data_IF_377916305978
#
_entry.id   IF_377916305978
#
_cell.length_a   1.000
_cell.length_b   1.000
_cell.length_c   1.000
_cell.angle_alpha   90.00
_cell.angle_beta   90.00
_cell.angle_gamma   90.00
#
_symmetry.space_group_name_H-M   'P 1'
#
loop_
_entity.id
_entity.type
_entity.pdbx_description
1 polymer ?
#
# COMPACT_ATOMS: atom_id res chain seq x y z
N UNK A 1 -73.92 21.45 44.03
CA UNK A 1 -73.36 22.14 43.61
C UNK A 1 -71.90 21.39 42.76
N UNK A 2 -71.60 21.69 41.27
CA UNK A 2 -70.40 21.42 40.39
C UNK A 2 -69.60 22.64 40.46
N UNK A 3 -68.66 21.68 41.35
CA UNK A 3 -67.20 22.68 41.38
C UNK A 3 -66.74 22.70 40.05
N UNK A 4 -66.24 24.03 39.13
CA UNK A 4 -65.49 23.75 37.79
C UNK A 4 -64.28 23.83 38.43
N UNK A 5 -63.10 23.07 37.75
CA UNK A 5 -61.62 23.22 38.07
C UNK A 5 -61.60 24.39 36.83
N UNK A 6 -60.26 25.50 37.26
CA UNK A 6 -59.85 26.44 36.71
C UNK A 6 -59.35 25.58 35.07
N UNK A 7 -59.38 26.59 34.61
CA UNK A 7 -58.96 25.99 33.32
C UNK A 7 -57.60 26.17 33.04
N UNK A 8 -56.33 25.59 32.86
CA UNK A 8 -54.97 25.75 33.06
C UNK A 8 -54.66 26.59 31.16
N UNK A 9 -54.65 27.96 30.85
CA UNK A 9 -54.26 28.85 30.16
C UNK A 9 -52.59 28.41 29.69
N UNK A 10 -53.16 27.30 28.36
CA UNK A 10 -51.18 26.62 28.00
C UNK A 10 -49.97 28.03 27.49
N UNK A 11 -49.30 28.30 28.11
CA UNK A 11 -48.16 29.41 27.23
C UNK A 11 -48.15 29.68 26.58
N UNK A 12 -47.80 30.43 26.01
CA UNK A 12 -47.14 30.41 24.18
C UNK A 12 -46.11 29.12 24.04
N UNK A 13 -46.43 28.57 23.43
CA UNK A 13 -45.42 27.41 23.11
C UNK A 13 -43.66 28.10 22.26
N UNK A 14 -42.31 27.17 22.75
CA UNK A 14 -41.91 27.88 22.51
C UNK A 14 -41.14 28.52 20.80
N UNK A 15 -42.08 27.81 19.79
CA UNK A 15 -42.12 28.01 18.54
C UNK A 15 -43.04 29.40 18.20
N UNK A 16 -44.72 29.27 18.93
CA UNK A 16 -44.94 30.45 18.73
C UNK A 16 -44.26 32.39 19.10
N UNK A 17 -43.30 31.91 20.05
CA UNK A 17 -42.41 33.22 20.69
C UNK A 17 -41.34 33.38 19.70
N UNK A 18 -40.65 32.49 18.65
CA UNK A 18 -39.72 32.51 17.75
C UNK A 18 -39.90 33.05 16.67
N UNK A 19 -41.41 32.73 16.20
CA UNK A 19 -42.19 33.26 15.17
C UNK A 19 -42.75 34.99 14.60
N UNK A 20 -42.92 35.00 16.26
CA UNK A 20 -43.59 36.61 16.83
C UNK A 20 -42.12 37.53 16.85
N UNK A 21 -40.73 37.33 17.66
CA UNK A 21 -39.83 37.85 17.21
C UNK A 21 -39.26 37.73 16.20
N UNK A 22 -39.65 36.74 14.90
CA UNK A 22 -38.91 37.40 13.71
C UNK A 22 -39.19 38.15 13.17
N UNK A 23 -40.61 38.89 13.05
CA UNK A 23 -41.09 39.77 12.13
C UNK A 23 -40.32 41.14 13.27
N UNK A 24 -40.03 41.36 13.95
CA UNK A 24 -38.66 42.14 14.00
C UNK A 24 -37.57 42.67 13.63
N UNK A 25 -37.19 43.54 13.58
CA UNK A 25 -35.63 44.09 13.48
C UNK A 25 -34.42 43.06 14.11
N UNK A 26 -34.39 43.35 15.22
CA UNK A 26 -33.40 42.50 16.40
C UNK A 26 -33.66 41.22 16.07
N UNK A 27 -35.29 40.28 16.24
CA UNK A 27 -35.17 39.05 16.01
C UNK A 27 -34.76 38.43 14.78
N UNK A 28 -34.96 39.23 13.59
CA UNK A 28 -34.11 38.48 12.88
C UNK A 28 -32.63 38.52 12.28
N UNK A 29 -31.69 39.87 13.14
CA UNK A 29 -29.95 39.58 13.20
C UNK A 29 -29.94 38.42 14.40
N UNK A 30 -30.97 38.04 15.24
CA UNK A 30 -30.34 36.98 16.51
C UNK A 30 -31.11 35.61 15.27
N UNK A 31 -31.76 35.25 14.72
CA UNK A 31 -32.01 34.29 13.76
C UNK A 31 -30.70 33.69 12.86
N UNK A 32 -29.93 34.97 12.32
CA UNK A 32 -29.24 35.17 11.43
C UNK A 32 -27.82 35.09 12.31
N UNK A 33 -27.61 34.93 13.39
CA UNK A 33 -26.47 34.83 14.52
C UNK A 33 -26.67 33.33 14.69
N UNK A 34 -28.02 32.78 15.03
CA UNK A 34 -27.76 31.46 15.41
C UNK A 34 -27.51 30.96 14.28
N UNK A 35 -28.36 30.65 12.82
CA UNK A 35 -27.83 30.34 12.22
C UNK A 35 -26.43 29.72 11.45
N UNK A 36 -25.48 31.52 11.40
CA UNK A 36 -24.33 31.48 11.71
C UNK A 36 -23.26 30.30 12.25
N UNK A 37 -23.77 30.53 13.69
CA UNK A 37 -23.13 29.67 15.08
C UNK A 37 -23.51 27.92 14.31
N UNK A 38 -24.49 27.60 14.13
CA UNK A 38 -24.71 26.49 13.62
C UNK A 38 -23.91 25.63 12.41
N UNK A 39 -24.01 26.60 11.64
CA UNK A 39 -23.22 26.57 10.39
C UNK A 39 -21.95 26.47 10.42
N UNK A 40 -21.30 27.45 11.23
CA UNK A 40 -19.50 27.43 11.96
C UNK A 40 -19.23 25.95 12.73
N UNK A 41 -20.13 24.99 13.32
CA UNK A 41 -19.95 24.33 14.37
C UNK A 41 -20.01 23.24 13.54
N UNK A 42 -20.86 22.71 12.43
CA UNK A 42 -21.62 22.02 11.64
C UNK A 42 -20.29 21.34 10.93
N UNK A 43 -19.67 23.01 10.40
CA UNK A 43 -18.67 22.85 8.78
C UNK A 43 -17.37 22.61 9.84
N UNK A 44 -16.82 23.01 11.02
CA UNK A 44 -15.71 22.41 11.94
C UNK A 44 -15.60 21.25 12.12
N UNK A 45 -16.71 20.43 12.81
CA UNK A 45 -17.27 19.30 13.32
C UNK A 45 -16.98 18.36 11.75
N UNK A 46 -17.36 18.75 10.47
CA UNK A 46 -17.26 17.77 9.38
C UNK A 46 -16.14 17.67 8.87
N UNK A 47 -15.19 19.14 8.82
CA UNK A 47 -13.78 19.24 8.54
C UNK A 47 -13.23 18.66 9.37
N UNK A 48 -13.11 18.35 10.81
CA UNK A 48 -12.29 17.83 11.55
C UNK A 48 -12.34 16.34 11.60
N UNK A 49 -13.77 15.36 11.44
CA UNK A 49 -13.89 14.42 11.30
C UNK A 49 -13.49 13.84 9.66
N UNK A 50 -13.60 14.65 8.56
CA UNK A 50 -13.07 14.28 7.54
C UNK A 50 -11.54 14.08 7.67
N UNK A 51 -10.67 15.26 8.40
CA UNK A 51 -9.41 15.49 8.50
C UNK A 51 -8.84 14.21 8.81
N UNK A 52 -9.55 13.42 10.31
CA UNK A 52 -9.64 12.65 11.02
C UNK A 52 -9.37 11.06 10.41
N UNK A 53 -10.55 11.23 9.89
CA UNK A 53 -10.69 9.98 8.71
C UNK A 53 -9.37 9.65 7.44
N UNK A 54 -9.08 10.72 7.09
CA UNK A 54 -7.70 11.08 6.08
C UNK A 54 -6.75 9.99 7.32
N UNK A 55 -5.98 10.91 8.33
CA UNK A 55 -5.47 10.62 9.18
C UNK A 55 -5.29 9.23 9.57
N UNK A 56 -6.39 8.40 9.76
CA UNK A 56 -6.92 6.99 10.47
C UNK A 56 -6.52 6.04 8.74
N UNK A 57 -6.86 6.33 8.16
CA UNK A 57 -6.69 5.85 6.57
C UNK A 57 -4.75 5.40 6.28
N UNK A 58 -4.33 6.66 6.59
CA UNK A 58 -3.20 6.80 6.31
C UNK A 58 -2.18 5.93 7.34
N UNK A 59 -2.16 5.91 8.83
CA UNK A 59 -1.73 5.24 9.85
C UNK A 59 -2.40 3.56 9.59
N UNK A 60 -3.37 3.29 8.89
CA UNK A 60 -3.75 2.25 8.67
C UNK A 60 -3.03 1.44 7.57
N UNK A 61 -2.57 2.23 6.20
CA UNK A 61 -1.81 2.48 5.08
C UNK A 61 -0.06 1.68 6.09
N UNK A 62 0.15 2.36 6.55
CA UNK A 62 1.38 2.16 7.27
C UNK A 62 1.93 1.02 8.42
N UNK A 63 0.71 0.44 9.28
CA UNK A 63 0.61 0.07 10.15
C UNK A 63 0.00 -1.36 10.24
N UNK A 64 -0.83 -1.46 8.94
CA UNK A 64 -1.65 -2.72 8.47
C UNK A 64 -1.07 -3.53 6.92
N UNK A 65 -1.43 -2.43 5.95
CA UNK A 65 -1.49 -2.84 4.83
C UNK A 65 -0.01 -3.20 4.30
N UNK A 66 0.72 -2.06 4.38
CA UNK A 66 2.26 -2.44 4.01
C UNK A 66 2.86 -3.81 4.56
N UNK A 67 2.94 -4.11 5.89
CA UNK A 67 3.40 -5.36 6.43
C UNK A 67 3.03 -6.20 5.78
N UNK A 68 1.21 -6.60 5.63
CA UNK A 68 0.62 -7.67 4.81
C UNK A 68 1.50 -7.68 3.60
N UNK A 69 1.09 -6.88 2.46
CA UNK A 69 1.87 -6.96 1.45
C UNK A 69 2.76 -7.46 1.20
N UNK A 70 3.88 -6.93 1.98
CA UNK A 70 5.34 -7.43 2.05
C UNK A 70 5.22 -9.13 2.83
N UNK A 71 4.45 -9.66 4.20
CA UNK A 71 4.28 -10.58 4.25
C UNK A 71 3.86 -11.63 2.86
N UNK A 72 3.04 -11.32 2.02
CA UNK A 72 2.58 -12.14 0.93
C UNK A 72 3.68 -12.86 0.18
N UNK A 73 4.84 -11.40 -0.07
CA UNK A 73 5.92 -11.48 -0.86
C UNK A 73 6.60 -12.14 -0.55
N UNK A 74 6.82 -12.29 1.14
CA UNK A 74 7.91 -13.10 1.72
C UNK A 74 7.76 -14.15 1.30
N UNK A 75 5.94 -14.71 1.57
CA UNK A 75 6.13 -16.11 1.19
C UNK A 75 6.44 -16.56 -0.26
N UNK A 76 6.00 -15.85 -1.07
CA UNK A 76 6.33 -16.31 -2.49
C UNK A 76 7.93 -16.15 -2.44
N UNK A 77 8.83 -14.99 -2.27
CA UNK A 77 10.19 -15.37 -1.98
C UNK A 77 10.97 -16.46 -1.78
N UNK A 78 10.41 -17.18 0.01
CA UNK A 78 10.68 -18.25 0.60
C UNK A 78 10.42 -19.22 0.21
N UNK A 79 9.83 -19.74 -0.72
CA UNK A 79 8.71 -20.65 -1.33
C UNK A 79 9.84 -20.86 -2.36
N UNK A 80 10.27 -19.74 -3.32
CA UNK A 80 11.03 -20.10 -4.64
C UNK A 80 11.97 -20.27 -4.59
N UNK A 81 13.11 -19.56 -3.27
CA UNK A 81 13.87 -19.81 -3.08
C UNK A 81 14.08 -21.57 -2.48
N UNK A 82 13.73 -21.59 -1.90
CA UNK A 82 13.71 -22.97 -1.43
C UNK A 82 13.83 -24.15 -2.64
N UNK A 83 12.67 -23.81 -3.27
CA UNK A 83 12.90 -24.77 -4.34
C UNK A 83 14.20 -24.63 -4.88
N UNK A 84 13.97 -23.38 -5.85
CA UNK A 84 15.56 -23.45 -6.42
C UNK A 84 17.26 -23.75 -5.57
N UNK A 85 17.23 -24.15 -4.23
CA UNK A 85 17.98 -24.18 -3.79
C UNK A 85 17.99 -25.94 -3.45
N UNK A 86 16.80 -26.39 -3.02
CA UNK A 86 16.52 -27.86 -3.37
C UNK A 86 16.89 -28.87 -4.17
N UNK A 87 16.46 -27.99 -5.48
CA UNK A 87 17.07 -28.65 -6.94
C UNK A 87 18.52 -28.07 -6.78
N UNK A 88 19.04 -27.56 -6.35
CA UNK A 88 20.76 -26.99 -6.96
C UNK A 88 21.31 -27.89 -5.61
N UNK A 89 20.96 -28.19 -4.50
CA UNK A 89 21.13 -29.34 -3.53
C UNK A 89 21.27 -30.66 -4.13
N UNK A 90 20.41 -30.96 -4.65
CA UNK A 90 19.81 -32.23 -5.76
C UNK A 90 21.00 -32.43 -6.58
N UNK A 91 21.78 -31.38 -7.48
CA UNK A 91 22.08 -31.30 -8.38
C UNK A 91 23.75 -31.74 -8.15
N UNK A 92 24.20 -31.51 -6.73
CA UNK A 92 25.61 -31.35 -6.32
C UNK A 92 26.14 -33.23 -6.08
N UNK A 93 24.79 -33.77 -6.49
CA UNK A 93 24.72 -35.39 -5.79
C UNK A 93 25.01 -36.09 -4.26
N UNK A 94 24.82 -37.01 -4.02
CA UNK A 94 24.86 -37.85 -2.88
C UNK A 94 24.95 -37.19 -1.65
N UNK A 95 25.81 -36.96 -0.93
CA UNK A 95 24.90 -36.12 0.64
C UNK A 95 25.47 -34.52 0.49
N UNK A 96 23.96 -34.27 0.55
CA UNK A 96 23.97 -32.21 0.22
C UNK A 96 25.13 -31.79 0.99
N UNK A 97 25.82 -30.28 0.28
CA UNK A 97 26.30 -29.31 0.79
C UNK A 97 25.52 -28.42 2.23
N UNK A 98 26.07 -28.54 3.18
CA UNK A 98 25.81 -28.41 4.72
C UNK A 98 25.07 -26.33 4.34
N UNK A 99 25.63 -25.67 3.37
CA UNK A 99 25.14 -24.26 3.53
C UNK A 99 23.72 -24.24 2.78
N UNK A 100 23.59 -25.27 1.55
CA UNK A 100 22.09 -25.25 1.24
C UNK A 100 21.48 -26.18 2.02
N UNK A 101 21.34 -27.15 2.54
CA UNK A 101 20.71 -27.60 3.25
C UNK A 101 19.94 -26.41 4.51
N UNK A 102 20.84 -25.66 4.94
CA UNK A 102 20.71 -24.53 6.18
C UNK A 102 20.09 -23.50 5.50
N UNK A 103 19.89 -23.02 4.19
CA UNK A 103 19.58 -22.27 3.59
C UNK A 103 17.87 -22.69 3.28
N UNK A 104 18.12 -23.67 2.85
CA UNK A 104 16.70 -24.30 1.96
C UNK A 104 15.58 -24.40 4.16
N UNK A 105 16.24 -24.88 4.94
CA UNK A 105 15.56 -25.08 6.15
C UNK A 105 15.39 -23.83 6.46
N UNK A 106 16.13 -22.45 6.01
CA UNK A 106 15.90 -21.31 6.95
C UNK A 106 14.60 -20.67 5.75
N UNK A 107 14.43 -20.70 4.91
CA UNK A 107 13.40 -20.27 3.70
C UNK A 107 11.99 -21.27 4.35
N UNK A 108 12.22 -22.44 4.31
CA UNK A 108 11.07 -22.93 4.77
C UNK A 108 10.39 -22.29 6.26
N UNK A 109 10.92 -22.19 7.15
CA UNK A 109 11.07 -21.37 8.38
C UNK A 109 10.58 -19.87 7.79
N UNK A 110 11.03 -19.48 6.92
CA UNK A 110 10.49 -17.76 6.84
C UNK A 110 9.48 -17.81 6.19
N UNK A 111 9.00 -18.48 4.94
CA UNK A 111 7.39 -18.76 4.37
C UNK A 111 6.33 -19.12 5.17
N UNK A 112 6.78 -19.98 6.72
CA UNK A 112 5.85 -20.44 7.48
C UNK A 112 5.52 -18.91 8.11
N UNK A 113 6.90 -18.63 8.71
CA UNK A 113 6.64 -16.80 10.02
C UNK A 113 5.82 -16.49 8.86
N UNK A 114 5.86 -16.25 7.82
CA UNK A 114 5.40 -15.11 6.81
C UNK A 114 3.74 -15.61 6.96
N UNK A 115 3.60 -17.00 6.26
CA UNK A 115 2.23 -17.54 6.34
C UNK A 115 1.37 -17.09 7.44
N UNK A 116 2.02 -17.17 8.92
CA UNK A 116 1.12 -17.30 10.07
C UNK A 116 1.01 -15.99 10.48
N UNK A 117 1.49 -14.92 9.76
CA UNK A 117 1.26 -13.49 9.87
C UNK A 117 -0.21 -12.93 8.86
N UNK A 118 0.47 -13.70 7.54
CA UNK A 118 -0.87 -13.50 6.76
C UNK A 118 -1.91 -13.55 6.69
N UNK A 119 -2.03 -15.24 7.53
CA UNK A 119 -3.16 -15.95 8.13
C UNK A 119 -4.07 -15.28 9.19
N UNK A 120 -3.22 -13.96 10.11
CA UNK A 120 -3.67 -13.52 11.30
C UNK A 120 -4.74 -12.12 10.82
N UNK A 121 -4.44 -11.82 9.92
CA UNK A 121 -5.68 -10.41 8.87
C UNK A 121 -5.97 -11.12 8.08
N UNK A 122 -6.31 -11.83 7.23
CA UNK A 122 -7.31 -12.25 6.28
C UNK A 122 -8.41 -11.81 6.32
N UNK A 123 -9.03 -11.51 7.26
CA UNK A 123 -9.96 -10.26 7.73
C UNK A 123 -10.96 -10.01 6.59
N UNK A 124 -12.02 -11.09 6.67
CA UNK A 124 -13.52 -11.34 6.03
C UNK A 124 -12.88 -11.41 4.59
N UNK A 125 -12.20 -11.60 4.11
CA UNK A 125 -11.80 -11.67 2.59
C UNK A 125 -11.87 -13.43 2.10
N UNK A 126 -12.78 -13.68 1.45
CA UNK A 126 -12.52 -15.10 1.13
C UNK A 126 -11.58 -15.68 0.58
N UNK A 127 -10.93 -14.86 -0.59
CA UNK A 127 -10.11 -15.39 -1.72
C UNK A 127 -8.70 -15.03 -0.82
N UNK A 128 -8.16 -14.24 -0.22
CA UNK A 128 -7.38 -14.39 0.94
C UNK A 128 -7.31 -15.66 2.00
N UNK A 129 -8.49 -16.01 2.28
CA UNK A 129 -8.28 -17.01 3.28
C UNK A 129 -8.40 -18.73 1.92
N UNK A 130 -8.77 -18.20 0.86
CA UNK A 130 -8.64 -19.39 0.02
C UNK A 130 -7.47 -19.97 -0.22
N UNK A 131 -5.85 -18.56 -0.67
CA UNK A 131 -4.88 -18.70 -1.01
C UNK A 131 -3.88 -19.22 0.77
N UNK A 132 -4.44 -18.43 1.57
CA UNK A 132 -3.82 -18.81 2.75
C UNK A 132 -4.35 -20.30 3.35
N UNK A 133 -5.48 -20.93 2.69
CA UNK A 133 -5.67 -22.44 2.89
C UNK A 133 -4.78 -23.37 2.06
N UNK A 134 -4.48 -23.09 0.93
CA UNK A 134 -3.86 -23.83 0.35
C UNK A 134 -2.66 -23.90 0.41
N UNK A 135 -1.85 -22.77 0.46
CA UNK A 135 -0.27 -22.54 0.71
C UNK A 135 -0.10 -23.10 2.59
N UNK A 136 -0.96 -23.37 3.26
CA UNK A 136 -0.77 -23.96 4.72
C UNK A 136 -0.94 -25.16 4.72
N UNK A 137 -2.28 -25.96 3.60
CA UNK A 137 -2.26 -27.20 3.75
C UNK A 137 -0.69 -27.72 2.94
N UNK A 138 -0.66 -26.88 1.19
CA UNK A 138 0.58 -27.38 0.69
C UNK A 138 1.55 -27.30 0.95
N UNK A 139 2.11 -26.69 1.86
CA UNK A 139 3.55 -26.53 2.26
C UNK A 139 4.33 -27.56 2.97
N UNK A 140 3.55 -28.09 4.09
CA UNK A 140 4.28 -29.69 4.86
C UNK A 140 3.81 -30.62 3.59
N UNK A 141 3.28 -30.41 2.33
CA UNK A 141 3.54 -31.88 1.42
C UNK A 141 4.81 -31.67 0.89
N UNK A 142 5.35 -30.26 0.22
CA UNK A 142 6.08 -29.64 -0.62
C UNK A 142 7.06 -30.63 0.08
N UNK A 143 7.43 -30.42 1.83
CA UNK A 143 8.67 -30.49 2.53
C UNK A 143 8.75 -31.87 2.40
N UNK A 144 7.54 -32.54 2.66
CA UNK A 144 7.70 -33.92 2.67
C UNK A 144 8.54 -34.57 1.48
N UNK A 145 7.86 -34.12 0.13
CA UNK A 145 8.43 -34.60 -1.37
C UNK A 145 9.76 -34.50 -1.13
N UNK A 146 10.63 -33.01 -0.96
CA UNK A 146 11.72 -32.58 -0.92
C UNK A 146 12.25 -33.34 -0.01
N UNK A 147 12.39 -34.00 1.33
CA UNK A 147 12.77 -34.75 2.06
C UNK A 147 12.90 -36.29 1.40
N UNK A 148 12.03 -37.06 0.81
CA UNK A 148 11.77 -38.09 0.21
C UNK A 148 12.93 -37.99 -0.93
N UNK A 149 12.95 -37.11 -1.55
CA UNK A 149 14.02 -36.91 -2.80
C UNK A 149 15.27 -36.81 -2.06
N UNK A 150 15.49 -36.31 -1.18
CA UNK A 150 17.19 -35.77 -0.41
C UNK A 150 17.47 -37.05 -0.12
N UNK A 151 16.40 -38.10 0.62
CA UNK A 151 16.34 -39.79 1.01
C UNK A 151 16.99 -40.82 0.15
N UNK A 152 16.56 -40.51 -1.12
CA UNK A 152 16.72 -41.43 -2.37
C UNK A 152 17.78 -40.69 -2.78
N UNK A 153 18.07 -39.77 -2.87
CA UNK A 153 19.46 -39.22 -3.86
C UNK A 153 20.85 -39.17 -2.73
N UNK A 154 20.74 -39.46 -1.52
CA UNK A 154 22.12 -39.97 -0.75
C UNK A 154 22.24 -41.53 -1.09
N UNK A 155 21.25 -42.11 -1.73
CA UNK A 155 21.27 -43.37 -2.10
C UNK A 155 21.61 -43.64 -3.62
N UNK A 156 21.53 -42.92 -4.10
CA UNK A 156 21.92 -42.54 -5.88
C UNK A 156 20.73 -43.28 -6.39
N UNK A 157 19.26 -43.28 -5.19
CA UNK A 157 18.47 -43.92 -6.01
C UNK A 157 17.58 -42.68 -7.32
N UNK A 158 17.41 -43.62 -8.87
CA UNK A 158 16.77 -42.33 -9.29
C UNK A 158 15.45 -42.18 -9.04
N UNK A 159 14.66 -42.62 -8.57
CA UNK A 159 13.43 -41.84 -7.92
C UNK A 159 13.75 -40.97 -7.30
N UNK A 160 15.18 -40.11 -6.31
CA UNK A 160 15.06 -38.95 -6.02
C UNK A 160 14.66 -37.58 -7.01
N UNK A 161 15.02 -38.03 -8.34
CA UNK A 161 14.51 -37.04 -9.29
C UNK A 161 13.27 -36.98 -9.14
N UNK A 162 12.51 -37.69 -9.29
CA UNK A 162 10.83 -38.11 -9.67
C UNK A 162 10.43 -37.25 -8.26
N UNK A 163 10.36 -37.82 -7.44
CA UNK A 163 10.36 -36.85 -5.99
C UNK A 163 10.41 -34.96 -6.23
N UNK A 164 11.51 -34.92 -6.41
CA UNK A 164 11.98 -33.46 -6.46
C UNK A 164 10.87 -32.40 -7.87
N UNK A 165 10.99 -33.22 -8.92
CA UNK A 165 10.46 -33.23 -9.87
C UNK A 165 8.81 -33.20 -9.18
N UNK A 166 8.45 -33.58 -8.99
CA UNK A 166 6.53 -33.50 -8.03
C UNK A 166 6.51 -32.45 -7.05
N UNK A 167 7.66 -32.09 -6.34
CA UNK A 167 8.01 -31.16 -5.25
C UNK A 167 7.55 -29.91 -5.87
N UNK A 168 9.05 -29.62 -6.96
CA UNK A 168 8.65 -28.48 -7.76
C UNK A 168 7.77 -28.37 -8.86
N UNK A 169 6.74 -29.47 -9.08
CA UNK A 169 5.31 -29.34 -9.60
C UNK A 169 4.39 -28.73 -8.35
N UNK A 170 4.50 -29.65 -7.70
CA UNK A 170 3.31 -28.71 -6.57
C UNK A 170 3.94 -27.34 -5.96
N UNK A 171 4.88 -27.00 -6.04
CA UNK A 171 5.57 -25.72 -5.85
C UNK A 171 4.85 -24.73 -6.83
N UNK A 172 5.44 -24.76 -7.96
CA UNK A 172 4.85 -24.00 -9.66
C UNK A 172 3.49 -23.79 -9.09
N UNK A 173 2.56 -25.26 -9.27
CA UNK A 173 1.19 -25.35 -9.72
C UNK A 173 0.32 -24.61 -8.62
N UNK A 174 0.75 -24.41 -7.42
CA UNK A 174 -0.13 -24.31 -6.23
C UNK A 174 0.58 -23.33 -5.32
N UNK A 175 1.58 -23.64 -4.57
CA UNK A 175 2.40 -23.17 -3.46
C UNK A 175 2.97 -21.20 -4.46
N UNK A 176 2.90 -21.43 -5.32
CA UNK A 176 3.82 -20.29 -5.97
C UNK A 176 2.65 -19.34 -6.61
N UNK A 177 1.78 -19.84 -7.27
CA UNK A 177 0.31 -19.24 -7.51
C UNK A 177 -0.46 -18.43 -6.39
N UNK A 178 -0.71 -19.43 -5.39
CA UNK A 178 -1.32 -19.12 -4.24
C UNK A 178 -0.75 -17.87 -3.58
N UNK A 179 0.61 -17.54 -3.55
CA UNK A 179 1.47 -16.71 -2.80
C UNK A 179 0.97 -15.51 -3.39
N UNK A 180 1.45 -15.55 -4.94
CA UNK A 180 1.18 -14.87 -6.54
C UNK A 180 -0.14 -13.97 -5.58
N UNK A 181 -1.34 -15.05 -5.92
CA UNK A 181 -2.69 -14.37 -5.97
C UNK A 181 -2.99 -13.68 -4.03
N UNK A 182 -2.24 -14.19 -3.63
CA UNK A 182 -2.86 -13.18 -2.04
C UNK A 182 -1.51 -12.18 -2.17
N UNK A 183 0.11 -11.74 -2.73
CA UNK A 183 0.00 -10.90 -3.07
C UNK A 183 -1.07 -9.83 -3.27
N UNK A 184 -1.23 -9.90 -4.64
CA UNK A 184 -2.35 -8.98 -5.75
C UNK A 184 -3.46 -9.01 -5.09
N UNK A 185 -4.34 -9.21 -4.56
CA UNK A 185 -5.40 -9.04 -3.49
C UNK A 185 -5.13 -8.27 -2.19
N UNK A 186 -3.38 -8.39 -2.06
CA UNK A 186 -3.21 -7.04 -0.56
C UNK A 186 -2.54 -5.99 -1.50
N UNK A 187 -2.63 -5.90 -3.02
CA UNK A 187 -1.65 -4.99 -3.40
C UNK A 187 -2.96 -4.32 -4.01
N UNK A 188 -3.98 -4.52 -4.34
CA UNK A 188 -5.49 -4.15 -5.14
C UNK A 188 -5.92 -3.56 -3.97
N UNK A 189 -6.00 -3.65 -2.54
CA UNK A 189 -6.65 -2.92 -1.81
C UNK A 189 -5.41 -1.66 -1.11
N UNK A 190 -4.00 -2.09 -1.12
CA UNK A 190 -3.10 -0.97 -0.77
C UNK A 190 -3.72 0.03 -1.45
N UNK A 191 -4.06 -0.07 -3.20
CA UNK A 191 -3.69 1.37 -4.52
C UNK A 191 -5.45 1.79 -3.89
N UNK A 192 -6.60 0.80 -3.81
CA UNK A 192 -7.58 1.26 -3.34
C UNK A 192 -7.90 2.25 -1.90
N UNK A 193 -6.91 1.74 -1.41
CA UNK A 193 -7.26 2.74 -0.07
C UNK A 193 -6.44 3.79 -0.37
N UNK A 194 -4.99 4.06 -1.29
CA UNK A 194 -4.39 4.85 -1.33
C UNK A 194 -5.21 6.00 -2.24
N UNK A 195 -6.09 5.35 -3.06
CA UNK A 195 -7.06 6.02 -3.96
C UNK A 195 -8.25 6.81 -3.20
N UNK A 196 -8.52 5.96 -1.96
CA UNK A 196 -9.72 6.46 -1.04
C UNK A 196 -8.62 7.79 -0.50
N UNK A 197 -7.30 7.96 0.33
CA UNK A 197 -6.39 8.83 0.92
C UNK A 197 -6.75 9.99 -0.15
N UNK A 198 -6.48 10.16 -1.40
CA UNK A 198 -6.90 11.37 -2.00
C UNK A 198 -7.63 11.60 -2.63
N UNK A 199 -9.07 11.06 -2.56
CA UNK A 199 -10.44 11.65 -2.91
C UNK A 199 -10.71 12.82 -2.10
N UNK A 200 -10.72 13.48 -3.14
CA UNK A 200 -11.22 15.00 -2.65
C UNK A 200 -12.96 15.23 -1.85
N UNK A 201 -12.76 15.84 -0.54
CA UNK A 201 -13.83 15.69 -0.03
C UNK A 201 -14.65 16.46 0.11
N UNK A 202 -15.68 16.44 -0.98
CA UNK A 202 -16.73 17.49 -1.60
C UNK A 202 -17.58 18.06 -0.63
N UNK A 203 -17.74 17.44 0.50
CA UNK A 203 -19.01 17.85 1.59
C UNK A 203 -18.13 18.89 2.38
N UNK A 204 -17.28 18.55 3.14
CA UNK A 204 -16.49 20.00 3.85
C UNK A 204 -16.20 21.13 2.90
N UNK A 205 -15.86 20.76 1.52
CA UNK A 205 -15.81 22.12 0.65
C UNK A 205 -16.86 22.90 0.54
N UNK A 206 -17.93 22.11 0.01
CA UNK A 206 -19.11 22.77 -0.05
C UNK A 206 -19.81 23.13 1.32
N UNK A 207 -19.56 22.77 2.60
CA UNK A 207 -19.97 23.87 3.47
C UNK A 207 -19.16 24.78 3.93
N UNK A 208 -18.12 25.09 3.48
CA UNK A 208 -16.90 26.11 3.93
C UNK A 208 -17.44 27.20 3.13
N UNK A 209 -17.67 26.32 2.13
CA UNK A 209 -18.28 27.75 0.67
C UNK A 209 -19.43 28.37 1.10
N UNK A 210 -20.80 27.36 1.50
CA UNK A 210 -21.49 27.90 2.33
C UNK A 210 -21.11 28.76 3.19
N UNK A 211 -20.43 28.47 4.27
CA UNK A 211 -20.34 29.56 5.55
C UNK A 211 -19.93 30.79 4.86
N UNK A 212 -18.61 30.69 3.85
CA UNK A 212 -17.99 31.79 3.45
C UNK A 212 -18.96 33.01 2.74
N UNK A 213 -20.44 32.02 1.87
CA UNK A 213 -21.46 32.69 1.21
C UNK A 213 -22.45 33.85 2.69
N UNK A 214 -22.45 32.93 3.51
CA UNK A 214 -23.47 33.43 4.54
C UNK A 214 -22.61 34.45 5.23
N UNK A 215 -21.35 34.41 5.43
CA UNK A 215 -20.41 35.48 6.36
C UNK A 215 -21.08 36.51 5.46
N UNK A 216 -20.12 36.88 4.35
CA UNK A 216 -20.17 38.12 3.42
C UNK A 216 -21.71 38.55 2.86
N UNK A 217 -22.56 37.76 2.70
CA UNK A 217 -23.87 38.27 2.72
C UNK A 217 -24.38 38.99 3.58
N UNK A 218 -24.12 38.06 5.08
CA UNK A 218 -24.34 38.74 6.36
C UNK A 218 -23.55 40.08 6.46
N UNK A 219 -22.30 40.75 6.36
CA UNK A 219 -21.30 41.59 5.93
C UNK A 219 -22.47 42.57 5.16
N UNK A 220 -22.79 42.20 4.32
CA UNK A 220 -23.40 43.29 2.71
C UNK A 220 -24.31 43.34 3.31
N UNK A 221 -25.38 42.78 4.04
CA UNK A 221 -26.68 43.39 4.74
C UNK A 221 -26.31 44.36 5.69
N UNK A 222 -25.61 44.26 6.83
CA UNK A 222 -25.20 44.84 7.84
C UNK A 222 -24.90 46.03 7.22
N UNK A 223 -23.79 46.39 6.13
CA UNK A 223 -22.88 47.87 5.92
C UNK A 223 -24.54 48.18 5.27
N UNK A 224 -25.40 47.37 4.23
CA UNK A 224 -26.62 48.14 3.61
C UNK A 224 -27.42 48.98 4.59
N UNK A 225 -27.46 47.98 5.49
CA UNK A 225 -28.60 48.49 6.59
C UNK A 225 -27.87 49.60 7.32
N UNK A 226 -26.83 49.91 7.68
CA UNK A 226 -26.16 50.72 9.29
C UNK A 226 -25.34 51.76 8.79
N UNK A 227 -24.73 51.71 7.59
CA UNK A 227 -24.48 52.34 6.61
C UNK A 227 -22.69 52.54 7.71
N UNK A 228 -22.25 51.45 8.10
CA UNK A 228 -20.88 51.82 9.11
C UNK A 228 -20.24 50.57 8.19
N UNK A 229 -18.93 50.71 7.45
CA UNK A 229 -18.64 50.07 6.62
C UNK A 229 -17.85 48.86 7.06
N UNK A 230 -17.26 48.50 8.70
CA UNK A 230 -16.45 47.36 8.69
C UNK A 230 -17.42 47.02 10.67
N UNK A 231 -17.83 46.00 10.53
CA UNK A 231 -17.93 44.68 11.85
C UNK A 231 -16.88 44.31 12.48
N UNK A 232 -16.40 44.71 13.21
CA UNK A 232 -14.48 44.18 13.96
C UNK A 232 -15.12 42.44 14.01
N UNK A 233 -15.65 42.31 14.96
CA UNK A 233 -16.31 40.67 14.64
C UNK A 233 -16.42 39.40 13.93
N UNK A 234 -17.31 40.07 13.29
CA UNK A 234 -17.31 39.49 11.74
C UNK A 234 -16.14 39.39 10.91
N UNK A 235 -15.03 40.59 10.63
CA UNK A 235 -13.69 40.38 9.88
C UNK A 235 -13.16 39.14 10.88
N UNK A 236 -13.34 39.40 12.44
CA UNK A 236 -12.16 37.72 12.90
C UNK A 236 -12.64 36.88 12.15
N UNK A 237 -13.97 36.71 12.61
CA UNK A 237 -14.97 35.44 12.32
C UNK A 237 -14.37 34.85 10.40
N UNK A 238 -14.53 36.12 9.77
CA UNK A 238 -14.25 35.53 8.03
C UNK A 238 -12.71 35.25 8.26
N UNK A 239 -11.78 35.87 8.95
CA UNK A 239 -10.60 35.57 8.84
C UNK A 239 -10.26 34.13 8.93
N UNK A 240 -10.93 33.94 10.38
CA UNK A 240 -10.46 32.42 10.87
C UNK A 240 -10.86 31.15 10.23
N UNK A 241 -11.75 31.71 9.19
CA UNK A 241 -12.54 30.61 8.54
C UNK A 241 -12.09 30.88 7.15
N UNK A 242 -11.80 31.75 6.51
CA UNK A 242 -10.68 32.10 5.53
C UNK A 242 -8.85 31.44 5.47
N UNK A 243 -8.64 31.12 6.87
CA UNK A 243 -7.35 30.85 7.33
C UNK A 243 -7.30 29.64 7.52
N UNK A 244 -8.57 28.83 7.80
CA UNK A 244 -8.93 27.21 7.99
C UNK A 244 -8.73 26.93 6.80
N UNK A 245 -9.44 27.63 5.88
CA UNK A 245 -9.97 27.53 4.23
C UNK A 245 -8.16 26.50 4.02
N UNK A 246 -7.72 28.30 3.91
CA UNK A 246 -6.12 28.03 3.16
C UNK A 246 -5.34 26.88 3.80
N UNK A 247 -5.27 27.13 4.85
CA UNK A 247 -4.30 25.71 5.53
C UNK A 247 -5.03 24.37 5.23
N UNK A 248 -5.84 24.08 5.47
CA UNK A 248 -6.76 23.07 4.78
C UNK A 248 -6.53 22.65 3.60
N UNK A 249 -6.48 23.59 2.54
CA UNK A 249 -6.42 23.81 1.07
C UNK A 249 -4.86 22.92 1.25
N UNK A 250 -3.88 23.73 1.74
CA UNK A 250 -2.85 23.17 1.61
C UNK A 250 -2.19 22.28 2.50
N UNK A 251 -2.55 22.00 3.44
CA UNK A 251 -2.56 20.48 3.72
C UNK A 251 -3.10 19.43 2.78
N UNK A 252 -4.09 19.72 2.42
CA UNK A 252 -4.55 18.86 1.16
C UNK A 252 -3.74 18.41 -0.15
N UNK A 253 -3.21 19.74 -0.61
CA UNK A 253 -2.25 19.49 -1.46
C UNK A 253 -0.75 19.30 -1.32
N UNK A 254 -0.25 19.00 -0.29
CA UNK A 254 0.53 18.26 0.46
C UNK A 254 0.46 16.93 0.83
N UNK A 255 -0.59 16.63 1.44
CA UNK A 255 -0.89 15.31 1.57
C UNK A 255 -1.25 14.58 0.14
N UNK A 256 -1.93 15.16 -0.52
CA UNK A 256 -2.24 14.95 -1.99
C UNK A 256 -0.68 14.28 -2.47
N UNK A 257 0.32 15.20 -2.67
CA UNK A 257 1.24 15.23 -3.17
C UNK A 257 2.09 13.98 -2.82
N UNK A 258 2.44 14.15 -1.70
CA UNK A 258 2.85 12.79 -1.04
C UNK A 258 2.64 11.35 -1.23
N UNK A 259 0.79 11.19 -0.90
CA UNK A 259 0.57 10.06 -1.47
C UNK A 259 0.78 10.11 -2.85
N UNK A 260 0.80 10.75 -3.92
CA UNK A 260 1.16 10.59 -4.99
C UNK A 260 2.69 9.80 -5.18
N UNK A 261 3.51 10.49 -4.55
CA UNK A 261 4.77 9.89 -4.48
C UNK A 261 4.97 8.57 -4.11
N UNK A 262 4.22 8.36 -2.70
CA UNK A 262 4.05 6.86 -2.77
C UNK A 262 3.94 6.07 -2.95
N UNK A 263 2.80 6.41 -4.50
CA UNK A 263 2.25 5.39 -5.18
C UNK A 263 2.97 5.06 -6.42
N UNK A 264 3.69 6.18 -7.03
CA UNK A 264 4.90 6.24 -8.02
C UNK A 264 6.13 5.46 -7.70
N UNK A 265 6.52 6.02 -6.87
CA UNK A 265 7.96 5.94 -6.32
C UNK A 265 8.18 4.66 -5.26
N UNK A 266 7.03 4.56 -5.08
CA UNK A 266 7.10 3.48 -3.83
C UNK A 266 6.13 2.00 -4.20
N UNK A 267 4.81 2.03 -4.08
CA UNK A 267 3.57 1.37 -4.56
C UNK A 267 3.83 0.37 -6.02
N UNK A 268 3.62 1.28 -6.73
CA UNK A 268 3.49 1.10 -8.06
C UNK A 268 5.47 0.12 -8.71
N UNK A 269 6.32 1.15 -7.96
CA UNK A 269 8.16 0.24 -8.43
C UNK A 269 8.22 -0.71 -8.14
N UNK A 270 7.59 -1.15 -6.56
CA UNK A 270 7.81 -2.22 -5.76
C UNK A 270 7.02 -3.50 -6.27
N UNK A 271 5.68 -3.40 -6.80
CA UNK A 271 5.11 -3.98 -7.87
C UNK A 271 6.17 -4.85 -8.88
N UNK A 272 6.10 -3.66 -9.74
CA UNK A 272 7.45 -4.15 -10.94
C UNK A 272 8.27 -5.05 -10.78
N UNK A 273 9.30 -4.41 -9.14
CA UNK A 273 10.15 -4.70 -8.57
C UNK A 273 9.94 -6.25 -8.35
N UNK A 274 8.59 -6.23 -7.41
CA UNK A 274 8.65 -8.26 -6.99
C UNK A 274 7.81 -8.93 -8.15
N UNK A 275 7.24 -8.34 -9.24
CA UNK A 275 7.44 -9.16 -10.54
C UNK A 275 8.04 -9.51 -11.41
N UNK A 276 9.38 -8.55 -11.44
CA UNK A 276 10.45 -9.14 -11.69
C UNK A 276 11.41 -10.08 -11.21
N UNK A 277 11.22 -10.07 -10.26
CA UNK A 277 11.78 -10.98 -9.45
C UNK A 277 11.30 -12.47 -8.78
N UNK A 278 9.87 -12.38 -9.22
CA UNK A 278 8.90 -13.66 -8.94
C UNK A 278 9.24 -13.88 -10.41
N UNK A 279 9.60 -13.54 -11.82
CA UNK A 279 9.84 -14.09 -13.13
C UNK A 279 11.27 -14.44 -13.01
N UNK A 280 12.10 -13.76 -12.23
CA UNK A 280 13.56 -14.37 -12.14
C UNK A 280 14.01 -15.51 -11.57
N UNK A 281 12.75 -15.76 -10.36
CA UNK A 281 13.03 -16.64 -9.47
C UNK A 281 12.54 -18.14 -9.98
N UNK A 282 11.16 -17.71 -10.81
CA UNK A 282 11.13 -19.25 -12.03
C UNK A 282 11.81 -19.34 -12.68
N UNK A 283 12.25 -18.27 -13.76
CA UNK A 283 13.87 -19.00 -14.35
C UNK A 283 14.94 -19.50 -13.81
N UNK A 284 15.07 -18.78 -12.18
CA UNK A 284 16.09 -20.12 -11.32
C UNK A 284 15.56 -21.76 -11.58
N UNK A 285 14.68 -21.78 -11.23
CA UNK A 285 13.88 -22.83 -10.87
C UNK A 285 14.22 -23.99 -12.45
N UNK A 286 13.53 -22.90 -13.26
CA UNK A 286 13.55 -24.08 -14.08
C UNK A 286 15.21 -23.96 -15.13
N UNK A 287 15.67 -23.74 -15.41
CA UNK A 287 17.01 -23.46 -15.19
C UNK A 287 17.70 -24.92 -14.37
N UNK A 288 17.79 -25.19 -13.51
CA UNK A 288 18.23 -26.02 -12.47
C UNK A 288 17.22 -27.25 -12.66
N UNK A 289 15.90 -27.17 -13.07
CA UNK A 289 15.38 -28.59 -13.69
C UNK A 289 15.47 -28.87 -15.02
N UNK A 290 15.97 -27.96 -15.54
CA UNK A 290 16.67 -28.20 -17.30
C UNK A 290 17.90 -29.60 -17.26
N UNK A 291 18.25 -29.58 -15.59
CA UNK A 291 19.67 -30.22 -15.59
C UNK A 291 19.35 -31.47 -14.87
N UNK A 292 18.09 -31.21 -13.60
CA UNK A 292 17.65 -32.03 -12.73
C UNK A 292 17.07 -33.20 -14.36
N UNK A 293 15.87 -32.75 -14.76
CA UNK A 293 15.06 -34.11 -15.61
C UNK A 293 15.75 -34.77 -16.75
N UNK A 294 16.81 -34.73 -16.53
CA UNK A 294 17.63 -35.83 -17.36
C UNK A 294 17.22 -36.04 -18.90
N UNK A 295 16.80 -35.14 -19.58
CA UNK A 295 16.33 -35.67 -20.85
C UNK A 295 14.71 -35.20 -21.15
N UNK A 296 14.39 -34.61 -19.89
CA UNK A 296 12.51 -33.97 -20.33
C UNK A 296 12.64 -32.46 -19.88
N UNK A 297 13.66 -31.96 -19.83
CA UNK A 297 14.08 -30.36 -19.68
C UNK A 297 13.26 -29.26 -20.88
N UNK A 298 13.22 -29.75 -22.48
CA UNK A 298 12.46 -28.75 -22.94
C UNK A 298 11.37 -27.57 -22.28
N UNK A 299 10.12 -28.32 -21.59
CA UNK A 299 9.12 -27.64 -20.82
C UNK A 299 9.93 -26.47 -20.27
N UNK A 300 10.79 -26.75 -19.41
CA UNK A 300 11.34 -25.36 -18.90
C UNK A 300 12.53 -24.57 -19.62
N UNK A 301 12.85 -25.30 -20.59
CA UNK A 301 13.68 -24.22 -20.90
C UNK A 301 13.01 -23.40 -21.64
N UNK A 302 11.24 -24.04 -22.36
CA UNK A 302 10.95 -22.77 -23.04
C UNK A 302 9.96 -22.18 -22.40
N UNK A 303 9.86 -22.41 -21.02
CA UNK A 303 9.17 -21.35 -19.89
C UNK A 303 10.36 -20.20 -19.37
N UNK A 304 11.60 -21.26 -19.31
CA UNK A 304 12.63 -20.05 -19.04
C UNK A 304 13.39 -18.79 -20.17
N UNK A 305 13.28 -19.53 -20.89
CA UNK A 305 13.05 -18.21 -22.46
C UNK A 305 12.08 -17.23 -22.36
N UNK A 306 10.31 -18.10 -21.82
CA UNK A 306 9.04 -16.75 -21.78
C UNK A 306 9.64 -15.46 -20.62
N UNK A 307 9.55 -16.31 -19.98
CA UNK A 307 9.89 -15.31 -18.59
C UNK A 307 10.94 -14.30 -18.56
N UNK A 308 12.55 -15.11 -19.21
CA UNK A 308 13.68 -14.06 -19.39
C UNK A 308 13.41 -13.23 -20.24
N UNK A 309 12.50 -13.58 -20.85
CA UNK A 309 12.36 -11.92 -21.61
C UNK A 309 11.47 -10.77 -21.10
N UNK A 310 11.32 -10.89 -20.20
CA UNK A 310 10.39 -9.92 -19.14
C UNK A 310 11.61 -9.42 -18.21
N UNK A 311 12.81 -10.07 -18.36
CA UNK A 311 13.92 -9.42 -17.51
C UNK A 311 14.72 -8.82 -18.02
N UNK A 312 15.49 -9.11 -19.69
CA UNK A 312 16.22 -9.09 -20.25
C UNK A 312 16.00 -8.19 -21.55
N UNK A 313 17.30 -8.35 -22.25
CA UNK A 313 16.75 -7.09 -23.62
C UNK A 313 15.86 -5.79 -23.02
N UNK A 314 15.84 -5.37 -24.24
CA UNK A 314 15.47 -3.56 -24.20
C UNK A 314 13.78 -3.24 -24.76
N UNK A 315 12.85 -4.29 -24.84
CA UNK A 315 11.54 -4.49 -24.74
C UNK A 315 10.86 -3.70 -24.03
N UNK A 316 9.73 -2.98 -24.79
CA UNK A 316 8.54 -2.36 -23.47
C UNK A 316 8.20 -3.19 -22.30
N UNK A 317 7.83 -4.41 -22.58
CA UNK A 317 7.77 -5.51 -21.29
C UNK A 317 9.44 -5.63 -20.78
N UNK A 318 10.36 -5.24 -20.73
CA UNK A 318 11.34 -6.04 -19.49
C UNK A 318 10.78 -4.83 -18.30
N UNK A 319 10.39 -5.77 -17.26
CA UNK A 319 10.47 -5.23 -15.84
C UNK A 319 11.06 -4.64 -15.06
N UNK A 320 12.65 -4.51 -15.53
CA UNK A 320 13.79 -4.23 -14.85
C UNK A 320 13.91 -2.29 -15.33
N UNK A 321 13.53 -2.48 -16.26
CA UNK A 321 13.46 -1.44 -17.45
C UNK A 321 12.35 -0.65 -16.42
N UNK A 322 10.94 -1.04 -16.63
CA UNK A 322 9.85 -0.41 -15.88
C UNK A 322 10.19 0.06 -14.50
N UNK A 323 10.64 -0.56 -13.93
CA UNK A 323 11.47 -0.35 -12.16
C UNK A 323 12.66 0.80 -12.40
N UNK A 324 12.92 0.58 -13.16
CA UNK A 324 14.49 1.94 -13.49
C UNK A 324 13.65 3.43 -13.50
N UNK A 325 12.61 2.96 -14.81
CA UNK A 325 11.71 4.75 -15.23
C UNK A 325 11.02 4.81 -13.83
N UNK A 326 10.66 3.50 -13.01
CA UNK A 326 9.70 4.52 -11.93
C UNK A 326 10.33 4.87 -10.41
N UNK A 327 11.27 4.86 -10.38
CA UNK A 327 13.10 5.06 -9.73
C UNK A 327 12.74 6.84 -9.05
N UNK A 328 12.57 6.55 -8.00
CA UNK A 328 12.35 7.64 -6.89
C UNK A 328 13.62 8.74 -6.85
N UNK A 329 14.39 7.80 -6.96
CA UNK A 329 16.22 8.51 -6.79
C UNK A 329 17.44 7.82 -7.60
N UNK A 330 18.53 8.39 -7.62
CA UNK A 330 19.64 8.12 -8.92
C UNK A 330 20.00 6.90 -7.96
N UNK A 331 20.10 6.78 -6.70
CA UNK A 331 20.61 5.67 -6.03
C UNK A 331 19.56 4.33 -6.33
N UNK A 332 18.77 4.45 -5.98
CA UNK A 332 17.75 3.34 -6.44
C UNK A 332 17.60 3.18 -8.28
N UNK A 333 17.89 4.36 -8.98
CA UNK A 333 18.23 3.43 -10.59
C UNK A 333 19.53 2.59 -10.60
N UNK A 334 20.29 3.00 -9.94
CA UNK A 334 21.70 2.83 -9.90
C UNK A 334 21.45 1.16 -9.63
N UNK A 335 21.03 1.19 -8.49
CA UNK A 335 20.77 -0.75 -7.81
C UNK A 335 20.08 -1.16 -8.92
N UNK A 336 18.92 -0.85 -9.83
CA UNK A 336 18.10 -1.08 -10.79
C UNK A 336 18.94 -1.89 -12.02
N UNK A 337 19.90 -0.73 -12.30
CA UNK A 337 20.82 -0.67 -13.52
C UNK A 337 22.18 -2.02 -13.26
N UNK A 338 22.45 -1.83 -12.17
CA UNK A 338 23.17 -3.34 -11.58
C UNK A 338 22.57 -4.62 -11.60
N UNK A 339 21.40 -4.64 -11.45
CA UNK A 339 19.80 -5.90 -12.09
C UNK A 339 19.80 -6.09 -12.79
N UNK A 340 19.83 -5.03 -13.86
CA UNK A 340 20.06 -5.02 -15.72
C UNK A 340 21.19 -5.62 -16.28
N UNK A 341 21.98 -5.49 -15.56
CA UNK A 341 23.65 -6.09 -16.34
C UNK A 341 23.61 -7.70 -15.48
N UNK A 342 23.63 -8.31 -14.16
CA UNK A 342 23.90 -8.92 -13.42
C UNK A 342 22.34 -10.23 -14.36
N UNK A 343 21.22 -9.21 -14.25
CA UNK A 343 20.36 -10.07 -15.48
C UNK A 343 20.92 -10.94 -16.69
N UNK A 344 21.51 -9.96 -17.48
CA UNK A 344 22.32 -9.99 -18.67
C UNK A 344 23.10 -11.29 -18.31
N UNK A 345 24.17 -11.13 -17.51
CA UNK A 345 24.97 -11.80 -17.23
C UNK A 345 24.72 -13.07 -16.43
N UNK A 346 23.84 -13.68 -16.04
CA UNK A 346 22.98 -14.74 -15.85
C UNK A 346 22.39 -15.28 -17.15
N UNK A 347 21.58 -14.51 -18.16
CA UNK A 347 21.31 -14.72 -19.02
C UNK A 347 22.42 -15.49 -20.06
N UNK A 348 23.50 -14.85 -20.12
CA UNK A 348 24.81 -15.27 -20.78
C UNK A 348 25.60 -16.28 -20.19
N UNK A 349 24.85 -16.98 -18.90
CA UNK A 349 25.65 -17.95 -18.19
C UNK A 349 24.51 -19.04 -18.41
N UNK A 350 23.58 -18.80 -18.73
CA UNK A 350 22.12 -20.12 -18.62
C UNK A 350 22.72 -20.42 -20.24
N UNK A 351 22.83 -19.51 -21.23
CA UNK A 351 23.02 -20.19 -22.55
C UNK A 351 24.35 -20.93 -22.72
N UNK A 352 25.39 -20.80 -21.64
CA UNK A 352 26.64 -21.30 -21.63
C UNK A 352 25.98 -23.00 -21.24
N UNK A 353 25.35 -22.89 -19.75
CA UNK A 353 24.93 -23.95 -19.38
C UNK A 353 24.36 -25.00 -20.88
N UNK A 354 22.93 -24.69 -21.35
CA UNK A 354 22.10 -25.17 -22.57
C UNK A 354 23.83 -25.60 -23.51
N UNK A 355 24.52 -25.04 -24.02
CA UNK A 355 25.51 -25.65 -25.03
C UNK A 355 26.12 -26.57 -24.58
N UNK A 356 26.63 -26.47 -23.12
CA UNK A 356 27.42 -27.49 -22.63
C UNK A 356 26.09 -28.63 -22.35
N UNK A 357 25.23 -28.77 -21.94
CA UNK A 357 23.96 -29.97 -21.98
C UNK A 357 23.54 -29.92 -23.09
N UNK A 358 23.37 -29.73 -23.72
CA UNK A 358 22.94 -29.84 -25.54
C UNK A 358 23.88 -30.89 -26.45
N UNK A 359 25.44 -30.04 -25.34
CA UNK A 359 26.81 -30.61 -26.38
C UNK A 359 27.04 -32.01 -25.64
N UNK A 360 26.39 -32.46 -24.52
CA UNK A 360 26.67 -34.27 -23.31
C UNK A 360 27.54 -33.78 -22.55
N UNK A 361 27.82 -32.59 -22.19
CA UNK A 361 28.80 -32.14 -21.39
C UNK A 361 28.27 -31.81 -19.85
N UNK A 362 27.47 -33.04 -19.50
CA UNK A 362 26.38 -32.51 -18.28
C UNK A 362 27.15 -32.22 -16.97
N UNK A 363 28.52 -32.43 -16.96
CA UNK A 363 28.94 -32.08 -15.46
C UNK A 363 29.35 -30.67 -15.55
N UNK A 364 29.72 -30.32 -16.45
CA UNK A 364 30.24 -28.88 -16.66
C UNK A 364 29.55 -28.33 -16.86
N UNK A 365 28.15 -28.50 -17.46
CA UNK A 365 26.88 -27.57 -17.18
C UNK A 365 26.47 -27.41 -15.91
N UNK A 366 26.77 -28.58 -15.11
CA UNK A 366 26.23 -28.55 -13.78
C UNK A 366 27.30 -27.10 -12.89
N UNK A 367 28.37 -27.41 -12.94
CA UNK A 367 29.76 -26.77 -12.84
C UNK A 367 28.81 -25.26 -12.65
N UNK A 368 28.90 -25.36 -14.19
CA UNK A 368 28.03 -23.71 -14.43
C UNK A 368 26.67 -23.29 -13.91
N UNK A 369 25.87 -24.04 -13.61
CA UNK A 369 24.80 -23.88 -13.08
C UNK A 369 24.57 -23.68 -11.46
N UNK A 370 25.32 -24.33 -11.11
CA UNK A 370 25.16 -24.34 -9.05
C UNK A 370 26.76 -23.89 -8.65
N UNK A 371 28.08 -23.90 -9.03
CA UNK A 371 29.37 -23.03 -8.91
C UNK A 371 29.40 -22.03 -7.98
N UNK A 372 30.84 -21.84 -7.94
CA UNK A 372 31.10 -20.19 -7.21
C UNK A 372 32.16 -19.42 -8.31
N UNK A 373 32.02 -20.01 -9.24
CA UNK A 373 32.79 -19.19 -10.37
C UNK A 373 32.55 -17.62 -10.38
N UNK A 374 32.88 -17.00 -10.37
CA UNK A 374 32.49 -15.42 -11.20
C UNK A 374 31.36 -15.34 -12.26
N UNK A 375 31.74 -16.31 -13.66
CA UNK A 375 30.87 -16.35 -14.49
C UNK A 375 30.13 -17.34 -14.46
N UNK A 376 30.21 -17.80 -12.75
CA UNK A 376 28.59 -19.20 -12.97
C UNK A 376 27.07 -18.29 -12.91
N UNK A 377 26.10 -18.92 -12.90
CA UNK A 377 24.22 -18.77 -13.50
C UNK A 377 24.09 -18.48 -11.72
N UNK A 378 24.51 -19.37 -11.05
CA UNK A 378 24.55 -19.10 -8.92
C UNK A 378 24.56 -17.68 -8.98
N UNK A 379 26.36 -17.25 -9.56
CA UNK A 379 26.74 -16.23 -8.78
C UNK A 379 25.96 -15.07 -9.73
N UNK A 380 25.94 -15.17 -10.82
CA UNK A 380 25.59 -14.30 -11.19
C UNK A 380 23.90 -13.50 -11.17
N UNK A 381 22.80 -14.64 -11.08
CA UNK A 381 21.68 -14.75 -9.87
C UNK A 381 21.66 -14.12 -8.72
N UNK A 382 22.60 -14.65 -7.80
CA UNK A 382 22.89 -13.82 -6.49
C UNK A 382 23.20 -12.45 -6.91
N UNK A 383 23.41 -12.27 -7.31
CA UNK A 383 23.93 -10.96 -7.38
C UNK A 383 22.59 -9.88 -7.96
N UNK A 384 21.75 -10.39 -9.00
CA UNK A 384 20.78 -10.01 -9.47
C UNK A 384 20.03 -9.76 -8.43
N UNK A 385 19.65 -10.65 -7.95
CA UNK A 385 18.72 -10.93 -6.51
C UNK A 385 18.54 -9.91 -5.65
N UNK A 386 20.29 -10.07 -5.07
CA UNK A 386 20.70 -8.93 -3.98
C UNK A 386 20.22 -7.67 -4.37
N UNK A 387 20.40 -7.00 -5.71
CA UNK A 387 20.23 -5.72 -6.18
C UNK A 387 18.49 -6.07 -5.90
N UNK A 388 17.49 -6.54 -6.91
CA UNK A 388 16.43 -6.81 -6.89
C UNK A 388 16.68 -6.16 -5.66
N UNK A 389 16.80 -6.92 -4.41
CA UNK A 389 15.83 -6.74 -2.67
C UNK A 389 16.54 -5.53 -2.65
N UNK A 390 17.51 -5.03 -2.71
CA UNK A 390 18.24 -3.77 -2.40
C UNK A 390 17.31 -2.26 -2.51
N UNK A 391 16.81 -2.95 -4.25
CA UNK A 391 15.71 -2.19 -4.95
C UNK A 391 13.99 -1.90 -4.03
N UNK A 392 14.06 -3.35 -3.99
CA UNK A 392 12.45 -3.67 -3.14
C UNK A 392 12.15 -2.86 -2.07
N UNK A 393 13.22 -2.68 -1.08
CA UNK A 393 13.55 -2.07 0.33
C UNK A 393 13.85 -0.73 -0.08
N UNK A 394 14.29 -0.24 -0.89
CA UNK A 394 14.09 1.16 -0.81
C UNK A 394 13.00 1.42 -1.26
N UNK A 395 12.61 1.26 -2.17
CA UNK A 395 10.87 1.45 -2.70
C UNK A 395 10.34 1.14 -1.29
N UNK A 396 10.12 0.26 -0.80
CA UNK A 396 9.47 0.49 0.59
C UNK A 396 9.78 1.33 1.68
N UNK A 397 10.82 1.68 1.62
CA UNK A 397 11.70 2.46 2.39
C UNK A 397 10.84 4.15 2.30
N UNK A 398 10.87 4.62 0.96
CA UNK A 398 10.48 5.42 -0.20
C UNK A 398 8.38 5.48 0.33
N UNK A 399 7.90 4.39 0.41
CA UNK A 399 6.58 4.47 0.44
C UNK A 399 6.20 5.05 2.15
N UNK A 400 6.83 3.97 2.80
CA UNK A 400 7.09 4.36 4.32
C UNK A 400 7.15 6.01 4.39
N UNK A 401 7.96 6.83 3.99
CA UNK A 401 8.39 7.84 4.37
C UNK A 401 7.53 9.02 3.71
N UNK A 402 6.92 8.92 2.21
CA UNK A 402 6.58 9.44 1.55
C UNK A 402 4.59 9.27 2.31
N UNK A 403 4.34 8.14 2.73
CA UNK A 403 3.42 8.19 3.60
C UNK A 403 3.01 8.61 4.89
N UNK A 404 4.10 8.41 5.59
CA UNK A 404 4.71 9.50 6.37
C UNK A 404 4.20 11.10 6.71
N UNK A 405 5.30 11.46 6.09
CA UNK A 405 4.85 12.97 5.45
C UNK A 405 3.71 13.20 4.94
N UNK A 406 3.15 12.47 4.09
CA UNK A 406 1.48 12.58 4.32
C UNK A 406 0.89 12.84 4.90
N UNK A 407 0.52 11.64 6.63
CA UNK A 407 -0.05 11.69 7.62
C UNK A 407 0.60 13.51 8.27
N UNK A 408 1.84 13.36 8.35
CA UNK A 408 2.46 14.88 8.91
C UNK A 408 1.64 15.49 8.56
N UNK A 409 1.16 16.52 7.42
CA UNK A 409 0.85 17.46 7.20
C UNK A 409 -0.39 17.85 7.55
N UNK A 410 -1.44 16.56 7.96
CA UNK A 410 -2.36 16.69 8.88
C UNK A 410 -2.38 17.14 9.77
N UNK A 411 -0.80 16.48 10.70
CA UNK A 411 -0.60 16.67 11.85
C UNK A 411 -1.13 18.28 12.24
N UNK A 412 -2.02 18.53 13.38
CA UNK A 412 -2.19 20.27 14.28
C UNK A 412 -3.73 20.79 13.31
N UNK A 413 -4.05 20.02 12.80
CA UNK A 413 -5.31 20.54 11.87
C UNK A 413 -6.18 20.00 12.43
N UNK A 414 -6.81 19.30 12.93
CA UNK A 414 -7.90 18.73 13.72
C UNK A 414 -8.11 19.98 15.13
N UNK A 415 -6.70 19.95 15.90
CA UNK A 415 -7.36 20.86 17.31
C UNK A 415 -7.14 22.15 16.79
N UNK A 416 -6.77 22.88 15.33
CA UNK A 416 -6.30 23.81 14.52
C UNK A 416 -7.49 24.36 14.30
N UNK A 417 -8.38 23.66 13.59
CA UNK A 417 -9.79 23.94 13.08
C UNK A 417 -10.76 23.48 14.37
N UNK A 418 -10.77 23.06 15.39
CA UNK A 418 -11.16 23.19 16.68
C UNK A 418 -11.11 24.75 16.78
N UNK A 419 -9.87 25.25 17.78
CA UNK A 419 -9.69 26.55 17.80
C UNK A 419 -10.06 27.68 17.09
N UNK A 420 -9.70 27.72 15.70
CA UNK A 420 -10.76 28.47 14.81
C UNK A 420 -12.19 28.71 14.91
N UNK A 421 -12.60 27.66 14.59
CA UNK A 421 -14.07 27.79 14.57
C UNK A 421 -15.00 27.98 15.96
N UNK A 422 -14.31 27.91 17.60
CA UNK A 422 -14.08 28.83 18.42
C UNK A 422 -14.01 30.60 18.15
N UNK A 423 -13.04 30.81 17.41
CA UNK A 423 -12.55 32.43 17.12
C UNK A 423 -13.49 32.88 16.31
N UNK A 424 -13.74 32.01 15.30
CA UNK A 424 -15.53 32.32 14.45
C UNK A 424 -16.74 32.19 15.11
N UNK A 425 -16.69 31.66 15.76
CA UNK A 425 -18.16 31.95 17.14
C UNK A 425 -17.96 33.05 17.73
N UNK A 426 -17.36 33.34 18.28
CA UNK A 426 -17.32 34.36 19.42
C UNK A 426 -17.00 35.72 18.36
N UNK A 427 -15.81 35.74 17.21
CA UNK A 427 -16.56 36.87 16.25
C UNK A 427 -18.06 36.97 15.85
N UNK A 428 -18.64 36.26 15.51
CA UNK A 428 -19.85 36.31 15.37
C UNK A 428 -20.74 36.42 16.11
N UNK A 429 -20.54 36.54 17.84
CA UNK A 429 -21.18 36.35 18.89
C UNK A 429 -20.90 38.30 18.78
N UNK A 430 -20.08 38.20 19.22
CA UNK A 430 -19.43 39.54 19.64
C UNK A 430 -19.90 40.94 18.78
N UNK A 431 -19.61 40.81 17.25
CA UNK A 431 -20.17 41.28 15.81
C UNK A 431 -21.33 41.37 15.86
N UNK A 432 -22.25 40.43 16.07
CA UNK A 432 -23.93 40.74 15.90
C UNK A 432 -24.67 41.60 17.35
N UNK A 433 -23.80 40.81 18.80
CA UNK A 433 -24.27 41.71 19.85
C UNK A 433 -24.24 43.07 19.85
N UNK A 434 -22.76 43.68 19.81
CA UNK A 434 -22.42 45.27 19.25
C UNK A 434 -23.61 45.81 18.60
N UNK A 435 -23.72 45.51 17.67
CA UNK A 435 -25.05 45.73 16.99
C UNK A 435 -26.33 46.02 17.64
N UNK A 436 -27.14 44.72 18.36
CA UNK A 436 -28.13 44.37 18.88
C UNK A 436 -27.99 45.38 20.33
N UNK A 437 -26.96 45.93 20.51
CA UNK A 437 -26.90 46.72 21.56
C UNK A 437 -27.10 48.53 21.18
N UNK A 438 -26.86 48.69 20.02
CA UNK A 438 -27.34 50.03 19.13
C UNK A 438 -28.86 50.18 18.86
N UNK A 439 -29.72 49.06 19.32
CA UNK A 439 -31.08 49.21 18.81
C UNK A 439 -32.01 49.06 19.91
N UNK A 440 -31.27 49.02 21.55
CA UNK A 440 -31.96 48.97 22.67
C UNK A 440 -31.95 50.39 23.08
#
# INVERSE_FOLDING_TARGET
MVTAAPQRSAGPSALGRVTRSANTTPGRLSLVAVALLVLTAVTGIVAALTAQAKRDTLDDLVAHREPLATAAQQIFRSLSDADATAASAFLSGGVEPAPLRTRYEFDISQAGTALGKASADVGGDLKAAEQVEILSQQLPVYAGLVETARANNRQGFPAGAAYLREASGLMRSKLLPAAEQLYEINYDRLQAEQESARSIPLAPILLMAALVVALVLTQRYLTRRTNRLLNIGLIAATAAVALTMIWGTIAMIVLSSHVGDAERGGAQQVDVLVQARINSLKCRADETLTLVARGDGPGYEQEWQQLAASITGDGQGNLLRQAKDLASSDAMAGEVQLAVQNAQAWADAHRKIRELDDGGQYEEAVKVAIGDAPDSAAVAFGKLDKNLITALNAGREEFFTQTTRAGNALTGLVPGIAVLAVVAAAGITFGIRERLREYR
#
